data_IF_053058011352
#
_entry.id   IF_053058011352
#
_cell.length_a   1.000
_cell.length_b   1.000
_cell.length_c   1.000
_cell.angle_alpha   90.00
_cell.angle_beta   90.00
_cell.angle_gamma   90.00
#
_symmetry.space_group_name_H-M   'P 1'
#
loop_
_entity.id
_entity.type
_entity.pdbx_description
1 polymer ?
#
# COMPACT_ATOMS: atom_id res chain seq x y z
N UNK A 1 -12.99 8.63 4.09
CA UNK A 1 -11.94 8.89 4.25
C UNK A 1 -10.87 9.07 5.36
N UNK A 2 -9.77 8.15 5.22
CA UNK A 2 -8.99 8.15 6.19
C UNK A 2 -7.46 8.64 5.44
N UNK A 3 -6.87 9.76 6.39
CA UNK A 3 -5.67 10.42 5.97
C UNK A 3 -4.29 9.80 6.71
N UNK A 4 -3.63 9.58 5.98
CA UNK A 4 -2.17 8.84 6.17
C UNK A 4 -0.96 9.92 6.04
N UNK A 5 -0.10 10.07 6.57
CA UNK A 5 1.32 10.89 6.69
C UNK A 5 2.21 9.96 6.79
N UNK A 6 2.64 9.88 5.31
CA UNK A 6 3.58 8.58 4.73
C UNK A 6 4.98 9.59 4.45
N UNK A 7 6.09 8.89 5.07
CA UNK A 7 7.29 8.99 4.94
C UNK A 7 8.05 8.93 3.86
N UNK A 8 9.10 9.69 2.96
CA UNK A 8 9.43 9.05 1.97
C UNK A 8 9.73 7.76 1.66
N UNK A 9 10.43 7.42 2.78
CA UNK A 9 10.25 5.58 2.66
C UNK A 9 8.93 4.62 3.17
N UNK A 10 8.39 5.15 3.03
CA UNK A 10 7.46 4.26 3.43
C UNK A 10 6.48 4.52 2.39
N UNK A 11 6.95 4.76 1.55
CA UNK A 11 5.79 5.31 -0.06
C UNK A 11 6.88 4.52 -0.79
N UNK A 12 7.96 3.90 -0.46
CA UNK A 12 8.82 3.56 -1.62
C UNK A 12 8.72 1.44 -1.11
N UNK A 13 8.40 1.97 -0.40
CA UNK A 13 7.93 0.12 0.16
C UNK A 13 6.60 0.05 -0.12
N UNK A 14 5.48 0.64 -0.02
CA UNK A 14 4.02 0.64 -1.09
C UNK A 14 4.21 0.06 -2.22
N UNK A 15 4.78 1.04 -2.80
CA UNK A 15 5.76 1.08 -4.26
C UNK A 15 6.66 -0.02 -4.77
N UNK A 16 6.93 -0.93 -4.17
CA UNK A 16 8.22 -2.29 -4.19
C UNK A 16 7.00 -2.89 -4.16
N UNK A 17 6.20 -2.56 -2.96
CA UNK A 17 4.95 -3.95 -2.88
C UNK A 17 4.38 -4.06 -4.09
N UNK A 18 3.47 -3.14 -4.51
CA UNK A 18 2.91 -2.96 -5.84
C UNK A 18 3.43 -3.65 -7.29
N UNK A 19 5.41 -3.38 -7.38
CA UNK A 19 5.93 -3.61 -8.44
C UNK A 19 5.67 -5.05 -8.14
N UNK A 20 6.19 -5.71 -7.21
CA UNK A 20 6.76 -7.07 -7.23
C UNK A 20 5.61 -7.95 -7.15
N UNK A 21 4.16 -7.32 -6.71
CA UNK A 21 3.15 -8.27 -7.18
C UNK A 21 2.65 -7.63 -8.78
N UNK A 22 3.15 -6.90 -9.16
CA UNK A 22 3.11 -6.84 -10.84
C UNK A 22 3.62 -7.99 -11.33
N UNK A 23 5.16 -8.07 -11.16
CA UNK A 23 6.11 -8.99 -11.58
C UNK A 23 5.60 -10.15 -11.62
N UNK A 24 5.26 -10.48 -10.20
CA UNK A 24 4.50 -11.45 -9.96
C UNK A 24 3.51 -12.20 -10.57
N UNK A 25 2.89 -11.37 -11.35
CA UNK A 25 1.62 -11.33 -12.02
C UNK A 25 1.90 -11.86 -13.56
N UNK A 26 2.78 -11.14 -13.95
CA UNK A 26 3.57 -10.84 -15.60
C UNK A 26 4.05 -12.37 -15.31
N UNK A 27 4.99 -13.17 -14.88
CA UNK A 27 5.31 -14.35 -14.49
C UNK A 27 4.91 -15.69 -14.62
N UNK A 28 3.48 -15.46 -14.13
CA UNK A 28 2.29 -16.67 -14.36
C UNK A 28 1.28 -16.44 -15.54
N UNK A 29 2.20 -15.12 -16.15
CA UNK A 29 0.98 -14.71 -17.61
C UNK A 29 -0.54 -14.12 -17.30
N UNK A 30 -0.72 -13.68 -16.42
CA UNK A 30 -1.81 -12.52 -15.52
C UNK A 30 -1.32 -11.18 -16.50
N UNK A 31 -1.14 -11.05 -17.24
CA UNK A 31 -1.00 -9.70 -18.10
C UNK A 31 -2.04 -8.74 -17.80
N UNK A 32 -2.73 -8.83 -17.12
CA UNK A 32 -3.82 -7.70 -17.21
C UNK A 32 -4.74 -7.74 -16.13
N UNK A 33 -4.47 -8.22 -14.80
CA UNK A 33 -4.78 -7.60 -13.68
C UNK A 33 -4.08 -6.47 -13.30
N UNK A 34 -4.52 -5.39 -13.62
CA UNK A 34 -4.51 -4.14 -12.95
C UNK A 34 -6.03 -4.13 -11.94
N UNK A 35 -5.74 -4.69 -10.93
CA UNK A 35 -6.84 -4.13 -9.79
C UNK A 35 -6.99 -2.82 -9.83
N UNK A 36 -8.07 -2.04 -9.96
CA UNK A 36 -8.35 -0.49 -10.15
C UNK A 36 -7.69 -0.05 -8.88
N UNK A 37 -7.82 -0.37 -7.86
CA UNK A 37 -7.31 -0.09 -6.50
C UNK A 37 -6.16 -0.13 -5.84
N UNK A 38 -5.54 -0.97 -7.14
CA UNK A 38 -4.06 -0.82 -6.76
C UNK A 38 -3.39 0.44 -7.38
N UNK A 39 -3.78 0.83 -8.73
CA UNK A 39 -3.49 1.73 -9.54
C UNK A 39 -4.02 3.24 -8.88
N UNK A 40 -4.78 3.00 -8.59
CA UNK A 40 -5.87 4.45 -7.64
C UNK A 40 -4.35 4.81 -6.27
N UNK A 41 -4.38 3.73 -5.47
CA UNK A 41 -3.48 3.39 -4.54
C UNK A 41 -1.82 4.38 -4.93
N UNK A 42 -1.16 3.28 -6.50
CA UNK A 42 -0.30 3.83 -6.99
C UNK A 42 -0.29 5.53 -7.28
N UNK A 43 -0.96 5.95 -7.90
CA UNK A 43 -1.58 7.06 -8.24
C UNK A 43 -1.81 8.43 -7.23
N UNK A 44 -2.23 7.28 -5.73
CA UNK A 44 -1.91 8.78 -4.88
C UNK A 44 -0.32 8.80 -4.25
N UNK A 45 0.23 7.88 -4.19
CA UNK A 45 1.64 7.79 -4.03
C UNK A 45 2.14 8.50 -4.50
N UNK A 46 1.81 8.60 -6.06
CA UNK A 46 3.04 10.05 -6.92
C UNK A 46 2.74 11.22 -6.55
N UNK A 47 1.27 11.55 -5.93
CA UNK A 47 0.90 12.91 -5.42
C UNK A 47 2.35 13.52 -4.35
N UNK A 48 3.01 15.04 -4.44
CA UNK A 48 3.68 15.56 -3.66
C UNK A 48 3.56 15.30 -2.13
N UNK A 49 2.42 15.65 -2.32
CA UNK A 49 1.71 15.88 -0.77
C UNK A 49 2.08 14.48 0.45
N UNK A 50 2.70 15.08 1.20
CA UNK A 50 3.01 13.91 2.20
C UNK A 50 1.76 13.45 3.01
N UNK A 51 0.73 14.28 3.29
CA UNK A 51 -0.58 13.41 3.74
C UNK A 51 -1.88 13.20 2.63
N UNK A 52 -1.77 11.86 2.03
CA UNK A 52 -2.52 11.12 1.67
C UNK A 52 -3.68 10.78 2.59
N UNK A 53 -4.91 10.85 1.38
CA UNK A 53 -6.21 10.40 2.04
C UNK A 53 -6.72 9.02 1.06
N UNK A 54 -6.62 7.89 1.68
CA UNK A 54 -7.08 6.65 1.70
C UNK A 54 -8.63 5.86 1.91
N UNK A 55 -9.01 5.75 0.93
CA UNK A 55 -10.42 4.71 1.78
C UNK A 55 -10.13 3.55 2.67
N UNK A 56 -11.00 3.22 2.95
CA UNK A 56 -10.89 2.26 4.09
C UNK A 56 -10.10 0.45 3.46
N UNK A 57 -11.39 0.55 1.94
CA UNK A 57 -10.85 -0.68 1.24
C UNK A 57 -8.76 -0.40 0.78
N UNK A 58 -8.53 0.64 0.54
CA UNK A 58 -7.07 1.12 -0.11
C UNK A 58 -6.39 1.14 1.21
N UNK A 59 -6.66 0.92 2.20
CA UNK A 59 -5.61 0.83 3.76
C UNK A 59 -5.73 -0.33 4.39
N UNK A 60 -6.74 -1.64 3.98
CA UNK A 60 -6.83 -3.26 4.19
C UNK A 60 -5.81 -3.87 3.02
N UNK A 61 -5.92 -3.19 1.72
CA UNK A 61 -4.96 -3.37 0.51
C UNK A 61 -4.04 -3.27 0.64
N UNK A 62 -3.16 -2.05 1.45
CA UNK A 62 -2.38 -1.78 1.72
C UNK A 62 -1.55 -3.03 3.10
N UNK A 63 -2.56 -3.34 4.58
CA UNK A 63 -1.73 -4.04 5.32
C UNK A 63 -2.09 -5.22 4.53
N UNK A 64 -2.91 -5.99 3.64
CA UNK A 64 -2.23 -7.43 3.19
C UNK A 64 -0.99 -7.62 2.39
N UNK A 65 -0.52 -6.39 1.68
CA UNK A 65 0.80 -6.32 1.21
C UNK A 65 1.43 -6.19 1.80
N UNK A 66 1.50 -5.62 3.30
CA UNK A 66 2.20 -5.42 4.44
C UNK A 66 2.38 -6.87 5.17
N UNK A 67 1.22 -7.80 5.58
CA UNK A 67 1.17 -8.90 5.86
C UNK A 67 1.80 -10.10 4.94
N UNK A 68 1.92 -10.05 3.53
CA UNK A 68 2.77 -10.96 2.67
C UNK A 68 4.01 -10.83 2.27
N UNK A 69 4.47 -9.50 2.66
CA UNK A 69 5.92 -9.22 2.91
C UNK A 69 6.96 -8.59 3.85
N UNK A 70 5.90 -8.23 4.97
CA UNK A 70 6.76 -7.77 5.72
C UNK A 70 7.60 -8.40 6.66
N UNK A 71 8.82 -8.41 6.27
CA UNK A 71 10.31 -9.19 6.95
C UNK A 71 10.97 -8.32 7.95
N UNK A 72 11.14 -6.82 7.36
CA UNK A 72 12.34 -5.61 7.98
C UNK A 72 10.89 -4.96 8.98
N UNK A 73 12.08 -4.14 9.76
CA UNK A 73 11.05 -3.73 11.02
C UNK A 73 10.51 -2.30 10.77
N UNK A 74 11.03 -1.83 9.84
CA UNK A 74 10.35 -0.19 8.44
C UNK A 74 9.15 -1.04 8.18
N UNK A 75 9.02 -1.92 7.68
CA UNK A 75 7.69 -2.67 6.91
C UNK A 75 6.74 -3.26 7.87
N UNK A 76 7.04 -4.07 9.40
CA UNK A 76 6.53 -3.79 10.18
C UNK A 76 6.03 -2.84 11.18
N UNK A 77 7.16 -1.57 10.88
CA UNK A 77 6.02 -0.27 11.57
C UNK A 77 5.40 0.58 10.85
N UNK A 78 5.13 0.24 9.46
CA UNK A 78 4.40 0.92 8.66
C UNK A 78 2.98 -0.07 8.76
N UNK A 79 2.67 -1.25 8.84
CA UNK A 79 2.05 -2.12 8.82
C UNK A 79 1.13 -1.78 10.43
N UNK A 80 2.06 -1.25 11.36
CA UNK A 80 1.13 -1.21 12.63
C UNK A 80 -0.04 -0.14 12.58
N UNK A 81 1.26 1.00 11.82
CA UNK A 81 0.48 2.48 11.56
C UNK A 81 -0.45 2.12 10.90
N UNK A 82 -0.60 1.56 10.10
CA UNK A 82 -1.88 1.52 8.59
C UNK A 82 -2.95 0.77 9.28
N UNK A 83 -2.71 -0.18 10.34
CA UNK A 83 -3.82 -0.95 10.98
C UNK A 83 -4.73 0.01 12.26
N UNK A 84 -3.27 0.53 13.26
CA UNK A 84 -3.91 1.43 14.08
C UNK A 84 -4.87 2.61 13.76
N UNK A 85 -4.31 2.60 12.00
CA UNK A 85 -5.55 4.09 11.44
C UNK A 85 -6.80 3.14 11.42
N UNK A 86 -6.50 2.24 10.63
CA UNK A 86 -7.88 1.41 10.68
C UNK A 86 -8.92 1.28 11.61
N UNK A 87 -8.22 0.78 12.96
CA UNK A 87 -8.46 0.42 14.53
C UNK A 87 -9.69 1.74 15.03
N UNK A 88 -9.11 3.19 14.11
CA UNK A 88 -9.27 4.55 14.80
C UNK A 88 -10.58 5.36 14.17
N UNK A 89 -10.56 4.73 12.67
CA UNK A 89 -12.14 4.38 12.01
C UNK A 89 -12.05 3.21 11.41
N UNK A 90 -13.26 2.92 12.79
CA UNK A 90 -14.50 1.81 12.21
C UNK A 90 -15.10 1.81 11.19
#
# INVERSE_FOLDING_TARGET
>A
MIKLKLMDRERTLIYDWIENMREGAERYGGWSVVFPEEAMVEEKLRAPSREISFTRHQLELILDWAEASAISDAEKLLMARVKGALEQNP
#
